data_IF_133863604360
#
_entry.id   IF_133863604360
#
_cell.length_a   1.000
_cell.length_b   1.000
_cell.length_c   1.000
_cell.angle_alpha   90.00
_cell.angle_beta   90.00
_cell.angle_gamma   90.00
#
_symmetry.space_group_name_H-M   'P 1'
#
loop_
_entity.id
_entity.type
_entity.pdbx_description
1 polymer ?
#
# COMPACT_ATOMS: atom_id res chain seq x y z
N UNK A 1 -5.53 -15.74 -6.47
CA UNK A 1 -4.86 -15.10 -5.23
C UNK A 1 -3.58 -15.47 -5.04
N UNK A 2 -3.57 -17.47 -4.37
CA UNK A 2 -2.12 -17.81 -4.81
C UNK A 2 -1.12 -17.76 -6.24
N UNK A 3 -1.89 -18.24 -6.78
CA UNK A 3 -1.18 -18.58 -7.88
C UNK A 3 -0.23 -17.04 -8.48
N UNK A 4 -0.72 -16.06 -8.53
CA UNK A 4 -0.58 -14.87 -8.81
C UNK A 4 0.84 -14.29 -7.65
N UNK A 5 0.69 -14.35 -6.42
CA UNK A 5 1.76 -13.84 -5.71
C UNK A 5 2.31 -14.58 -5.15
N UNK A 6 2.31 -16.23 -5.25
CA UNK A 6 3.31 -17.17 -5.15
C UNK A 6 3.87 -17.82 -6.54
N UNK A 7 3.27 -18.22 -6.81
CA UNK A 7 3.36 -19.28 -7.93
C UNK A 7 4.16 -18.69 -9.15
N UNK A 8 3.74 -17.68 -9.63
CA UNK A 8 4.64 -16.88 -10.60
C UNK A 8 5.72 -16.51 -10.18
N UNK A 9 5.58 -16.09 -8.91
CA UNK A 9 7.07 -15.61 -8.27
C UNK A 9 7.98 -16.48 -8.40
N UNK A 10 7.47 -17.57 -7.96
CA UNK A 10 8.48 -18.92 -7.46
C UNK A 10 9.14 -19.76 -9.09
N UNK A 11 8.17 -19.17 -10.29
CA UNK A 11 8.50 -19.62 -11.68
C UNK A 11 9.86 -18.38 -11.78
N UNK A 12 9.60 -17.31 -11.94
CA UNK A 12 10.36 -16.32 -12.00
C UNK A 12 11.78 -15.94 -11.29
N UNK A 13 11.64 -16.58 -9.98
CA UNK A 13 12.89 -16.76 -8.95
C UNK A 13 13.42 -18.16 -9.36
N UNK A 14 12.77 -18.90 -9.98
CA UNK A 14 13.53 -19.89 -10.21
C UNK A 14 14.49 -20.27 -11.57
N UNK A 15 13.67 -19.26 -12.68
CA UNK A 15 14.27 -18.91 -13.78
C UNK A 15 15.88 -18.28 -14.02
N UNK A 16 15.48 -17.27 -12.71
CA UNK A 16 17.04 -16.34 -12.56
C UNK A 16 17.78 -17.25 -12.29
N UNK A 17 17.50 -17.85 -11.40
CA UNK A 17 18.53 -18.67 -10.42
C UNK A 17 18.84 -20.02 -11.96
N UNK A 18 18.39 -20.26 -12.86
CA UNK A 18 19.35 -21.06 -14.23
C UNK A 18 19.73 -20.05 -14.43
N UNK A 19 19.51 -18.98 -14.83
CA UNK A 19 20.40 -18.24 -15.99
C UNK A 19 21.68 -17.54 -15.63
N UNK A 20 21.56 -17.49 -13.46
CA UNK A 20 22.92 -17.02 -13.48
C UNK A 20 23.99 -17.54 -13.65
N UNK A 21 24.93 -16.99 -14.26
CA UNK A 21 26.25 -17.67 -14.43
C UNK A 21 27.03 -18.09 -12.91
N UNK A 22 27.92 -19.11 -13.05
CA UNK A 22 28.47 -19.82 -11.93
C UNK A 22 28.58 -21.05 -12.12
N UNK A 23 29.58 -21.99 -11.27
CA UNK A 23 30.08 -23.41 -10.70
C UNK A 23 28.95 -23.69 -9.16
N UNK A 24 29.13 -22.94 -8.85
CA UNK A 24 28.24 -22.78 -6.96
C UNK A 24 27.60 -21.16 -7.14
N UNK A 25 26.24 -21.70 -7.02
CA UNK A 25 24.95 -20.55 -6.41
C UNK A 25 24.50 -20.78 -5.25
N UNK A 26 25.01 -19.80 -4.45
CA UNK A 26 23.89 -19.88 -3.30
C UNK A 26 22.76 -18.45 -3.19
N UNK A 27 21.58 -19.06 -3.42
CA UNK A 27 19.94 -18.03 -3.31
C UNK A 27 19.77 -17.99 -2.28
N UNK A 28 19.77 -16.95 -1.67
CA UNK A 28 19.06 -16.65 -0.70
C UNK A 28 17.11 -16.20 -0.61
N UNK A 29 16.41 -16.62 -0.40
CA UNK A 29 14.82 -16.84 -0.55
C UNK A 29 14.19 -16.76 0.42
N UNK A 30 12.96 -16.07 0.51
CA UNK A 30 12.03 -16.51 1.65
C UNK A 30 11.44 -17.63 1.68
N UNK A 31 11.36 -18.46 3.20
CA UNK A 31 10.89 -19.76 3.68
C UNK A 31 9.79 -20.35 2.39
N UNK A 32 9.09 -19.44 2.20
CA UNK A 32 7.28 -19.69 1.67
C UNK A 32 7.76 -19.93 0.47
N UNK A 33 8.67 -19.74 -0.41
CA UNK A 33 9.32 -19.59 -1.90
C UNK A 33 10.16 -21.02 -2.07
N UNK A 34 10.58 -21.51 -0.87
CA UNK A 34 11.75 -22.60 -1.05
C UNK A 34 11.04 -24.12 -1.81
N UNK A 35 9.91 -24.02 -1.41
CA UNK A 35 9.58 -25.41 -2.50
C UNK A 35 8.79 -25.22 -3.65
N UNK A 36 8.00 -24.34 -3.72
CA UNK A 36 7.75 -23.34 -5.21
C UNK A 36 9.28 -23.55 -5.95
N UNK A 37 10.03 -22.88 -5.78
CA UNK A 37 11.61 -22.51 -6.18
C UNK A 37 11.97 -24.01 -6.80
N UNK A 38 12.50 -25.44 -5.70
CA UNK A 38 12.57 -26.34 -6.32
C UNK A 38 11.97 -27.21 -7.24
N UNK A 39 10.38 -26.83 -7.28
CA UNK A 39 9.60 -27.42 -7.84
C UNK A 39 10.11 -26.87 -9.58
N UNK A 40 9.89 -25.92 -9.54
CA UNK A 40 10.14 -24.99 -11.05
C UNK A 40 12.07 -25.17 -11.56
N UNK A 41 12.67 -25.14 -10.44
CA UNK A 41 14.14 -25.87 -10.88
C UNK A 41 14.08 -26.88 -11.57
N UNK A 42 13.42 -27.74 -11.66
CA UNK A 42 13.69 -29.16 -12.03
C UNK A 42 13.18 -28.85 -13.66
N UNK A 43 12.08 -27.80 -13.86
CA UNK A 43 10.95 -27.76 -14.89
C UNK A 43 11.79 -26.94 -15.73
N UNK A 44 11.50 -26.76 -17.51
CA UNK A 44 11.72 -25.90 -17.89
C UNK A 44 10.50 -25.15 -18.38
N UNK A 45 10.42 -23.31 -17.44
CA UNK A 45 9.36 -22.65 -18.14
C UNK A 45 9.75 -21.11 -18.37
N UNK A 46 11.02 -21.50 -19.40
CA UNK A 46 11.67 -20.08 -19.85
C UNK A 46 10.56 -19.14 -20.65
N UNK A 47 9.37 -19.73 -21.17
CA UNK A 47 8.59 -19.10 -21.95
C UNK A 47 7.92 -18.80 -21.28
N UNK A 48 7.21 -19.15 -20.07
CA UNK A 48 6.40 -17.75 -19.16
C UNK A 48 7.26 -17.14 -19.24
N UNK A 49 9.00 -16.85 -18.71
CA UNK A 49 9.00 -15.76 -18.00
C UNK A 49 9.13 -14.61 -19.21
N UNK A 50 8.66 -14.47 -20.55
CA UNK A 50 8.41 -13.51 -20.83
C UNK A 50 7.16 -12.29 -20.83
N UNK A 51 6.31 -13.75 -20.35
CA UNK A 51 4.78 -13.71 -20.15
C UNK A 51 4.62 -12.58 -18.58
N UNK A 52 5.55 -12.91 -17.72
CA UNK A 52 5.77 -13.01 -16.25
C UNK A 52 6.19 -11.20 -15.77
N UNK A 53 7.22 -11.17 -17.39
CA UNK A 53 7.42 -9.46 -17.11
C UNK A 53 6.94 -8.67 -17.85
N UNK A 54 5.97 -9.09 -18.95
CA UNK A 54 5.08 -7.74 -19.30
C UNK A 54 4.29 -7.37 -18.62
N UNK A 55 4.54 -5.72 -18.26
CA UNK A 55 3.25 -5.22 -17.55
C UNK A 55 2.53 -5.05 -18.42
N UNK A 56 0.65 -5.52 -18.07
CA UNK A 56 -0.35 -5.18 -18.83
C UNK A 56 -0.32 -3.88 -19.09
N UNK A 57 -0.91 -3.46 -20.03
CA UNK A 57 -1.33 -1.63 -19.83
C UNK A 57 -2.44 -1.62 -19.57
N UNK A 58 -2.07 -1.06 -17.81
CA UNK A 58 -3.34 0.15 -17.76
C UNK A 58 -4.11 0.91 -18.43
N UNK A 59 -5.31 0.14 -18.72
CA UNK A 59 -6.36 1.37 -19.23
C UNK A 59 -6.32 2.74 -18.76
N UNK A 60 -6.11 3.62 -19.60
CA UNK A 60 -6.63 4.90 -19.36
C UNK A 60 -7.50 5.38 -19.23
N UNK A 61 -8.68 5.01 -19.13
CA UNK A 61 -10.12 4.65 -18.53
C UNK A 61 -10.04 4.67 -16.82
N UNK A 62 -9.41 3.90 -16.67
CA UNK A 62 -9.09 3.87 -15.15
C UNK A 62 -8.12 4.73 -14.22
N UNK A 63 -7.83 4.99 -14.80
CA UNK A 63 -6.60 6.20 -14.37
C UNK A 63 -7.29 7.52 -14.51
N UNK A 64 -8.12 7.51 -15.36
CA UNK A 64 -9.08 8.91 -15.29
C UNK A 64 -10.25 8.76 -14.56
N UNK A 65 -10.79 7.68 -14.48
CA UNK A 65 -11.68 7.68 -13.30
C UNK A 65 -11.80 7.50 -12.07
N UNK A 66 -10.09 7.93 -11.43
CA UNK A 66 -9.64 7.38 -9.92
C UNK A 66 -9.84 9.45 -9.83
N UNK A 67 -9.58 10.06 -11.15
CA UNK A 67 -9.84 11.36 -10.35
C UNK A 67 -10.74 12.00 -10.82
N UNK A 68 -12.07 11.52 -10.93
CA UNK A 68 -13.47 11.51 -10.94
C UNK A 68 -13.94 11.94 -9.67
N UNK A 69 -13.41 11.16 -8.94
CA UNK A 69 -14.10 11.74 -6.87
C UNK A 69 -13.34 13.09 -6.90
N UNK A 70 -11.80 13.37 -6.59
CA UNK A 70 -11.85 14.38 -6.41
C UNK A 70 -12.14 15.69 -7.39
N UNK A 71 -12.19 15.67 -8.89
CA UNK A 71 -13.02 16.68 -9.57
C UNK A 71 -14.45 17.12 -8.98
N UNK A 72 -15.03 15.71 -8.57
CA UNK A 72 -16.48 16.39 -8.50
C UNK A 72 -16.77 16.64 -7.02
N UNK A 73 -16.18 16.41 -6.06
CA UNK A 73 -15.49 17.05 -4.60
C UNK A 73 -15.27 18.53 -4.52
N UNK A 74 -14.02 19.06 -5.56
CA UNK A 74 -13.74 20.03 -5.55
C UNK A 74 -15.00 20.97 -6.54
N UNK A 75 -15.41 20.51 -7.86
CA UNK A 75 -16.44 21.22 -8.34
C UNK A 75 -17.69 21.45 -7.20
N UNK A 76 -18.23 20.66 -6.38
CA UNK A 76 -19.01 20.99 -5.89
C UNK A 76 -18.53 21.82 -4.40
N UNK A 77 -17.51 22.44 -4.28
CA UNK A 77 -16.96 23.08 -2.84
C UNK A 77 -17.28 24.38 -4.39
N UNK A 78 -16.97 24.81 -5.49
CA UNK A 78 -16.74 26.05 -6.33
C UNK A 78 -18.01 26.25 -6.56
N UNK A 79 -19.18 25.67 -7.24
CA UNK A 79 -20.34 25.71 -7.09
C UNK A 79 -21.29 26.02 -5.90
N UNK A 80 -21.05 25.77 -4.67
CA UNK A 80 -21.46 25.90 -3.33
C UNK A 80 -20.84 27.71 -3.08
N UNK A 81 -19.65 28.24 -3.25
CA UNK A 81 -18.65 29.21 -3.42
C UNK A 81 -19.54 30.50 -4.49
N UNK A 82 -20.03 29.93 -5.62
CA UNK A 82 -20.88 30.59 -6.41
C UNK A 82 -22.13 30.90 -6.55
N UNK A 83 -22.83 29.71 -5.75
CA UNK A 83 -24.01 30.09 -5.47
C UNK A 83 -24.45 30.48 -4.33
N UNK A 84 -24.17 30.43 -2.96
CA UNK A 84 -24.21 30.52 -1.58
C UNK A 84 -23.11 31.53 -0.42
N UNK A 85 -22.00 31.98 -1.68
CA UNK A 85 -20.93 32.43 -1.01
C UNK A 85 -19.98 31.75 -0.25
N UNK A 86 -18.48 32.35 -0.58
CA UNK A 86 -16.79 31.73 0.24
C UNK A 86 -17.38 31.62 1.38
N UNK A 87 -18.02 31.93 2.42
CA UNK A 87 -18.31 31.94 3.79
C UNK A 87 -18.82 30.02 3.83
N UNK A 88 -19.88 29.67 3.23
CA UNK A 88 -20.57 28.49 3.67
C UNK A 88 -19.36 27.31 2.76
N UNK A 89 -19.04 28.29 1.65
CA UNK A 89 -17.82 26.95 0.96
C UNK A 89 -16.79 26.84 1.93
N UNK A 90 -16.26 27.86 2.71
CA UNK A 90 -15.13 27.56 3.87
C UNK A 90 -15.92 26.80 5.28
N UNK A 91 -17.24 26.71 5.52
CA UNK A 91 -17.70 25.55 6.32
C UNK A 91 -17.87 24.42 5.76
N UNK A 92 -17.75 24.31 4.27
CA UNK A 92 -17.70 22.90 3.73
C UNK A 92 -16.41 22.25 3.83
N UNK A 93 -15.85 23.22 3.47
CA UNK A 93 -13.95 22.32 3.53
C UNK A 93 -13.49 22.26 5.21
N UNK A 94 -13.96 23.06 6.53
CA UNK A 94 -13.77 22.73 6.87
C UNK A 94 -14.15 21.39 7.57
N UNK A 95 -15.64 21.16 7.24
CA UNK A 95 -16.41 20.01 7.60
C UNK A 95 -15.50 18.64 6.99
N UNK A 96 -15.18 18.97 6.05
CA UNK A 96 -14.15 18.02 4.82
C UNK A 96 -12.87 17.46 5.83
N UNK A 97 -12.18 18.40 6.35
CA UNK A 97 -10.98 18.13 7.04
C UNK A 97 -11.45 17.37 8.71
N UNK A 98 -12.47 18.07 9.29
CA UNK A 98 -12.86 17.44 10.21
C UNK A 98 -13.42 15.72 9.84
N UNK A 99 -13.93 15.65 9.17
CA UNK A 99 -14.77 14.42 9.04
C UNK A 99 -13.26 13.22 8.18
N UNK A 100 -12.59 13.64 7.51
CA UNK A 100 -11.39 13.22 6.87
C UNK A 100 -10.41 12.76 8.12
N UNK A 101 -10.14 14.10 8.83
CA UNK A 101 -9.02 13.94 9.37
C UNK A 101 -10.07 13.20 11.26
N UNK A 102 -10.09 13.58 11.59
CA UNK A 102 -10.74 12.85 13.36
C UNK A 102 -10.93 11.30 12.87
N UNK A 103 -11.80 10.52 11.83
CA UNK A 103 -11.32 9.10 12.05
C UNK A 103 -10.09 8.85 11.82
N UNK A 104 -9.39 9.63 11.24
CA UNK A 104 -8.39 8.69 10.82
C UNK A 104 -7.04 8.49 12.29
N UNK A 105 -7.23 10.18 12.38
CA UNK A 105 -6.34 10.14 14.16
C UNK A 105 -7.13 9.55 15.07
N UNK A 106 -8.45 9.26 15.13
CA UNK A 106 -8.79 8.23 16.06
C UNK A 106 -8.34 6.73 16.03
N UNK A 107 -8.72 6.22 14.67
CA UNK A 107 -7.70 4.97 14.03
C UNK A 107 -6.89 4.84 14.76
N UNK A 108 -5.25 5.63 14.68
CA UNK A 108 -3.54 5.75 14.63
C UNK A 108 -3.93 5.59 16.08
N UNK A 109 -5.02 6.41 16.94
CA UNK A 109 -4.44 6.49 18.48
C UNK A 109 -4.88 5.23 19.05
N UNK A 110 -5.80 4.76 18.82
CA UNK A 110 -6.61 2.93 18.79
C UNK A 110 -5.34 2.44 18.27
N UNK A 111 -4.49 2.12 17.34
CA UNK A 111 -3.46 1.89 17.13
C UNK A 111 -2.44 2.08 17.85
N UNK A 112 -2.60 2.46 19.01
CA UNK A 112 -1.08 2.70 19.75
C UNK A 112 -0.51 3.61 19.36
N UNK A 113 -0.15 4.44 17.70
CA UNK A 113 0.45 5.28 17.11
C UNK A 113 0.81 6.06 18.23
N UNK A 114 2.53 6.38 17.23
CA UNK A 114 2.73 7.68 17.94
C UNK A 114 2.48 8.79 17.60
N UNK A 115 2.49 10.23 18.92
CA UNK A 115 1.32 11.15 19.00
C UNK A 115 1.70 11.90 17.18
N UNK A 116 3.05 11.79 16.65
CA UNK A 116 3.11 12.54 15.69
C UNK A 116 2.49 11.70 14.76
N UNK A 117 2.24 10.47 14.60
CA UNK A 117 1.81 9.73 13.84
C UNK A 117 -0.01 9.87 13.60
N UNK A 118 -0.60 9.84 15.17
CA UNK A 118 -1.68 10.12 15.21
C UNK A 118 -2.10 11.54 14.78
N UNK A 119 -1.30 12.93 14.84
CA UNK A 119 -1.60 14.27 14.42
C UNK A 119 -1.26 14.28 12.93
N UNK A 120 -0.29 13.43 12.40
CA UNK A 120 -0.03 13.43 10.76
C UNK A 120 -0.96 12.69 10.01
N UNK A 121 -1.82 11.80 11.17
CA UNK A 121 -2.85 11.02 10.43
C UNK A 121 -4.19 12.06 9.71
N UNK A 122 -4.27 13.13 10.77
CA UNK A 122 -5.10 14.15 11.06
C UNK A 122 -4.94 15.15 9.33
N UNK A 123 -3.73 15.52 9.43
CA UNK A 123 -3.28 16.45 8.48
C UNK A 123 -3.59 15.88 7.13
N UNK A 124 -3.17 14.45 7.30
CA UNK A 124 -2.96 13.68 5.98
C UNK A 124 -4.16 13.35 5.07
N UNK A 125 -4.97 12.75 6.13
CA UNK A 125 -6.29 12.43 5.47
C UNK A 125 -7.39 12.96 4.35
N UNK A 126 -7.46 14.50 4.54
CA UNK A 126 -7.96 15.31 4.14
C UNK A 126 -7.64 15.26 2.62
N UNK A 127 -5.84 15.40 2.58
CA UNK A 127 -5.35 15.60 1.09
C UNK A 127 -5.45 14.06 0.70
N UNK A 128 -4.96 12.97 1.13
CA UNK A 128 -4.69 11.96 0.48
C UNK A 128 -6.18 11.49 -0.05
N UNK A 129 -7.20 11.48 0.81
CA UNK A 129 -8.75 11.66 0.27
C UNK A 129 -8.69 12.03 -0.75
N UNK A 130 -8.36 13.13 -1.48
CA UNK A 130 -8.38 13.86 -3.30
C UNK A 130 -7.54 13.50 -3.63
N UNK A 131 -6.88 12.07 -3.39
CA UNK A 131 -6.09 11.65 -4.38
C UNK A 131 -5.86 10.21 -4.65
N UNK A 132 -6.50 9.10 -5.95
CA UNK A 132 -6.52 7.80 -6.56
C UNK A 132 -5.04 7.74 -5.97
N UNK A 133 -4.19 8.19 -5.81
CA UNK A 133 -2.52 7.63 -5.84
C UNK A 133 -1.78 6.91 -4.43
N UNK A 134 -2.39 7.87 -3.34
CA UNK A 134 -1.21 7.70 -2.13
C UNK A 134 -2.58 7.69 -1.20
N UNK A 135 -2.67 7.08 -0.36
CA UNK A 135 -3.93 6.84 0.72
C UNK A 135 -2.98 7.51 2.13
N UNK A 136 -3.79 7.76 3.04
CA UNK A 136 -3.39 8.72 3.98
C UNK A 136 -2.16 7.50 4.97
N UNK A 137 -2.38 5.86 4.55
CA UNK A 137 -1.95 5.11 5.27
C UNK A 137 -0.13 4.83 5.15
N UNK A 138 -0.14 5.20 3.47
CA UNK A 138 1.39 5.49 3.43
C UNK A 138 2.07 6.77 4.33
N UNK A 139 1.37 7.88 3.86
CA UNK A 139 1.74 9.01 4.93
C UNK A 139 2.37 8.54 6.57
N UNK A 140 1.21 8.01 6.79
CA UNK A 140 1.00 8.00 8.51
C UNK A 140 2.33 6.49 8.84
N UNK A 141 2.33 5.54 8.00
CA UNK A 141 3.57 4.48 7.76
C UNK A 141 4.62 5.03 7.97
N UNK A 142 4.91 5.70 7.10
CA UNK A 142 6.66 7.03 7.05
C UNK A 142 6.45 7.58 8.12
N UNK A 143 5.58 8.16 8.72
CA UNK A 143 6.20 8.81 10.05
C UNK A 143 6.18 7.86 11.35
N UNK A 144 5.06 7.15 11.05
CA UNK A 144 5.34 5.95 12.67
C UNK A 144 7.06 5.06 12.11
N UNK A 145 7.66 4.70 11.15
CA UNK A 145 8.76 4.32 11.16
C UNK A 145 9.91 5.62 10.94
N UNK A 146 9.20 6.19 11.24
CA UNK A 146 10.57 7.33 11.28
C UNK A 146 10.55 8.03 12.79
N UNK A 147 9.40 7.08 13.76
CA UNK A 147 9.47 8.14 14.97
C UNK A 147 9.36 6.90 16.26
N UNK A 148 9.09 5.21 15.44
CA UNK A 148 9.43 4.20 15.88
C UNK A 148 9.61 3.42 14.84
N UNK A 149 11.21 3.28 14.19
CA UNK A 149 11.70 2.30 13.98
C UNK A 149 11.65 0.86 14.09
N UNK A 150 10.72 0.25 13.33
CA UNK A 150 11.02 -1.78 13.83
C UNK A 150 11.73 -2.01 13.70
N UNK A 151 11.94 -3.09 15.10
CA UNK A 151 13.60 -3.89 15.20
C UNK A 151 12.93 -5.31 14.07
N UNK A 152 14.36 -6.24 14.22
CA UNK A 152 14.22 -7.27 13.04
C UNK A 152 13.46 -8.11 13.95
N UNK A 153 13.34 -8.42 15.18
CA UNK A 153 12.61 -9.09 15.71
C UNK A 153 11.13 -8.92 15.91
N UNK A 154 10.42 -7.72 15.49
CA UNK A 154 8.94 -7.94 14.97
C UNK A 154 9.08 -8.24 13.69
N UNK A 155 9.55 -8.01 12.61
CA UNK A 155 9.29 -9.03 11.84
C UNK A 155 9.27 -10.63 11.74
N UNK A 156 10.05 -11.22 12.54
CA UNK A 156 9.89 -12.36 13.26
C UNK A 156 9.08 -12.96 13.95
N UNK A 157 8.01 -12.34 13.96
CA UNK A 157 7.04 -12.40 14.99
C UNK A 157 5.70 -12.25 14.27
N UNK A 158 5.86 -11.12 13.60
CA UNK A 158 4.85 -10.70 12.72
C UNK A 158 3.96 -11.94 12.46
N UNK A 159 3.90 -12.62 12.30
CA UNK A 159 3.02 -13.55 11.51
C UNK A 159 2.41 -13.89 13.14
N UNK A 160 2.76 -14.62 14.15
CA UNK A 160 2.54 -15.46 15.39
C UNK A 160 1.64 -14.31 15.41
N UNK A 161 2.43 -12.93 15.67
CA UNK A 161 1.34 -11.84 16.84
C UNK A 161 0.30 -11.22 15.94
N UNK A 162 0.40 -11.14 14.76
CA UNK A 162 -1.54 -11.05 13.36
C UNK A 162 -2.29 -11.95 13.92
N UNK A 163 -1.81 -13.35 14.19
CA UNK A 163 -2.99 -14.48 14.86
C UNK A 163 -3.67 -13.98 16.16
N UNK A 164 -3.16 -12.94 16.83
CA UNK A 164 -3.50 -13.20 18.20
C UNK A 164 -3.72 -11.39 18.58
N UNK A 165 -4.93 -11.10 19.47
CA UNK A 165 -5.53 -10.09 19.60
C UNK A 165 -4.65 -8.96 20.18
N UNK A 166 -3.45 -9.60 20.91
CA UNK A 166 -2.85 -8.72 21.55
C UNK A 166 -1.15 -8.82 21.01
N UNK A 167 -0.89 -9.13 19.43
CA UNK A 167 0.09 -9.44 19.04
C UNK A 167 -0.29 -8.04 18.03
N UNK A 168 -1.38 -6.96 17.94
CA UNK A 168 -1.41 -5.78 17.67
C UNK A 168 -1.39 -4.68 18.38
N UNK A 169 -0.82 -5.03 19.71
CA UNK A 169 -0.31 -3.87 20.10
C UNK A 169 1.15 -4.03 20.71
#
# INVERSE_FOLDING_TARGET
>A
MKRVLIDERDIYMAELIKRTPGQRLVAIVGAGHLEGIKKHLLSDQSAELGELTTIPPVSRVWKTLGWLIPAIILGSIGLIAMSKGFGTAGDNIVYWILANGIPASIGAALALAHPLTTIGAFAAAPITSLTPVIGAGYVTAFIQVMTRPPVVREFETVGEDMATLFGWW
#
